data_IF_278715791915
#
_entry.id   IF_278715791915
#
_cell.length_a   1.000
_cell.length_b   1.000
_cell.length_c   1.000
_cell.angle_alpha   90.00
_cell.angle_beta   90.00
_cell.angle_gamma   90.00
#
_symmetry.space_group_name_H-M   'P 1'
#
loop_
_entity.id
_entity.type
_entity.pdbx_description
1 polymer ?
#
# COMPACT_ATOMS: atom_id res chain seq x y z
N UNK A 1 4.34 -4.81 -19.56
CA UNK A 1 4.11 -6.42 -18.61
C UNK A 1 4.32 -6.92 -20.13
N UNK A 2 3.67 -7.38 -20.94
CA UNK A 2 3.97 -8.32 -22.33
C UNK A 2 5.82 -7.96 -22.56
N UNK A 3 6.49 -6.81 -22.92
CA UNK A 3 7.36 -6.99 -23.76
C UNK A 3 8.40 -7.68 -22.91
N UNK A 4 8.51 -7.85 -21.66
CA UNK A 4 9.41 -8.68 -20.65
C UNK A 4 8.49 -9.79 -19.97
N UNK A 5 7.75 -10.25 -20.30
CA UNK A 5 7.15 -11.19 -19.74
C UNK A 5 6.89 -11.24 -18.05
N UNK A 6 6.76 -9.85 -17.62
CA UNK A 6 6.05 -9.73 -16.20
C UNK A 6 4.78 -10.61 -16.09
N UNK A 7 4.61 -11.05 -14.65
CA UNK A 7 3.24 -11.72 -14.04
C UNK A 7 2.49 -10.89 -13.61
N UNK A 8 3.23 -9.71 -13.48
CA UNK A 8 2.05 -8.39 -12.69
C UNK A 8 2.77 -6.73 -12.39
N UNK A 9 2.23 -5.74 -11.60
CA UNK A 9 2.50 -4.97 -11.54
C UNK A 9 2.60 -4.76 -10.15
N UNK A 10 3.88 -4.22 -9.37
CA UNK A 10 3.65 -3.80 -7.70
C UNK A 10 3.74 -2.60 -7.84
N UNK A 11 2.82 -1.42 -7.16
CA UNK A 11 2.86 0.08 -6.84
C UNK A 11 3.67 0.51 -5.49
N UNK A 12 4.95 1.07 -5.82
CA UNK A 12 5.60 1.16 -4.23
C UNK A 12 6.27 2.72 -4.68
N UNK A 13 4.81 3.89 -4.47
CA UNK A 13 5.02 4.95 -4.39
C UNK A 13 4.96 5.34 -2.76
N UNK A 14 5.73 6.14 -2.21
CA UNK A 14 6.15 6.42 -0.30
C UNK A 14 6.06 8.06 -0.96
N UNK A 15 5.51 8.91 -0.31
CA UNK A 15 3.61 8.52 -0.54
C UNK A 15 2.72 9.39 -0.50
N UNK A 16 1.83 8.87 -1.22
CA UNK A 16 0.43 9.96 -1.64
C UNK A 16 0.29 10.96 -0.32
N UNK A 17 0.04 12.11 -0.78
CA UNK A 17 0.00 13.32 0.03
C UNK A 17 0.99 14.02 0.64
N UNK A 18 2.36 13.17 0.45
CA UNK A 18 3.43 13.12 1.79
C UNK A 18 4.22 14.46 1.16
N UNK A 19 4.32 16.24 1.19
CA UNK A 19 4.51 16.98 0.59
C UNK A 19 6.11 17.04 1.06
N UNK A 20 6.54 16.28 1.46
CA UNK A 20 8.57 16.28 1.67
C UNK A 20 8.80 15.23 0.04
N UNK A 21 7.58 14.54 -0.32
CA UNK A 21 7.64 13.81 -1.57
C UNK A 21 7.13 14.44 -2.48
N UNK A 22 6.34 15.61 -2.57
CA UNK A 22 5.82 16.65 -2.94
C UNK A 22 4.79 16.15 -3.95
N UNK A 23 3.86 14.98 -2.39
CA UNK A 23 2.30 14.66 -2.37
C UNK A 23 1.88 16.27 -2.39
N UNK A 24 0.32 15.92 -3.31
CA UNK A 24 -1.11 17.03 -3.18
C UNK A 24 -1.96 16.24 -2.08
N UNK A 25 -3.23 16.90 -2.12
CA UNK A 25 -4.01 16.30 -1.44
C UNK A 25 -5.12 15.17 -2.07
N UNK A 26 -4.98 15.84 -3.50
CA UNK A 26 -5.75 14.92 -4.40
C UNK A 26 -5.15 13.40 -4.58
N UNK A 27 -4.09 13.41 -4.37
CA UNK A 27 -3.12 11.93 -4.78
C UNK A 27 -4.11 10.51 -4.27
N UNK A 28 -4.78 11.05 -2.74
CA UNK A 28 -5.37 9.50 -2.16
C UNK A 28 -6.34 9.29 -3.32
N UNK A 29 -7.21 10.22 -4.15
CA UNK A 29 -8.27 10.04 -5.02
C UNK A 29 -7.66 9.25 -6.31
N UNK A 30 -6.62 10.16 -6.82
CA UNK A 30 -6.02 10.06 -7.65
C UNK A 30 -5.21 8.23 -8.09
N UNK A 31 -4.32 8.35 -6.88
CA UNK A 31 -4.16 6.90 -6.68
C UNK A 31 -4.76 5.34 -6.47
N UNK A 32 -6.21 6.08 -5.97
CA UNK A 32 -7.01 4.73 -6.13
C UNK A 32 -7.64 4.73 -7.55
N UNK A 33 -7.94 5.56 -8.43
CA UNK A 33 -8.64 5.99 -9.84
C UNK A 33 -6.97 4.69 -10.54
N UNK A 34 -5.80 5.55 -10.35
CA UNK A 34 -5.22 5.27 -10.87
C UNK A 34 -4.99 3.12 -10.94
N UNK A 35 -5.11 2.70 -9.51
CA UNK A 35 -5.29 1.47 -9.74
C UNK A 35 -6.24 0.75 -9.95
N UNK A 36 -7.48 1.38 -10.10
CA UNK A 36 -9.10 0.98 -10.61
C UNK A 36 -8.76 0.75 -11.93
N UNK A 37 -8.41 1.75 -13.07
CA UNK A 37 -8.01 1.93 -14.31
C UNK A 37 -7.05 0.50 -14.67
N UNK A 38 -6.21 0.47 -13.85
CA UNK A 38 -4.92 -0.11 -14.52
C UNK A 38 -5.85 -1.61 -14.20
N UNK A 39 -6.54 -2.64 -13.29
CA UNK A 39 -7.73 -3.47 -13.09
C UNK A 39 -8.56 -3.45 -14.17
N UNK A 40 -9.53 -2.33 -14.67
CA UNK A 40 -9.90 -2.36 -15.64
C UNK A 40 -9.07 -2.77 -17.26
N UNK A 41 -7.87 -2.14 -17.42
CA UNK A 41 -7.49 -2.86 -18.67
C UNK A 41 -6.95 -3.74 -18.24
N UNK A 42 -6.65 -4.30 -17.67
CA UNK A 42 -6.02 -5.86 -17.36
C UNK A 42 -7.53 -6.93 -17.89
N UNK A 43 -8.29 -6.86 -16.81
CA UNK A 43 -9.37 -7.11 -17.24
C UNK A 43 -10.02 -7.29 -18.85
N UNK A 44 -10.27 -6.08 -19.26
CA UNK A 44 -10.10 -5.80 -20.34
C UNK A 44 -9.19 -6.43 -21.38
N UNK A 45 -8.01 -6.60 -21.20
CA UNK A 45 -7.12 -7.53 -21.99
C UNK A 45 -7.31 -9.01 -22.11
N UNK A 46 -8.03 -9.34 -21.28
CA UNK A 46 -7.72 -10.70 -20.78
C UNK A 46 -6.78 -11.69 -20.21
N UNK A 47 -5.59 -10.74 -20.07
CA UNK A 47 -4.47 -10.77 -19.34
C UNK A 47 -4.66 -11.04 -17.62
N UNK A 48 -3.76 -12.11 -17.33
CA UNK A 48 -4.53 -12.31 -16.21
C UNK A 48 -2.82 -12.09 -14.96
N UNK A 49 -3.06 -10.82 -14.96
CA UNK A 49 -2.20 -9.54 -14.35
C UNK A 49 -2.02 -9.40 -12.83
N UNK A 50 -1.43 -9.61 -12.18
CA UNK A 50 -1.21 -9.24 -10.65
C UNK A 50 -0.94 -8.14 -10.54
N UNK A 51 -1.40 -7.37 -9.40
CA UNK A 51 -1.76 -6.14 -9.03
C UNK A 51 -1.26 -5.73 -7.70
N UNK A 52 -0.28 -5.19 -7.21
CA UNK A 52 -0.36 -5.72 -6.00
C UNK A 52 0.48 -4.08 -5.41
N UNK A 53 0.43 -3.85 -4.09
CA UNK A 53 1.16 -2.59 -3.83
C UNK A 53 1.76 -2.77 -2.11
N UNK A 54 2.95 -1.68 -2.16
CA UNK A 54 3.36 -1.77 -0.90
C UNK A 54 3.01 -0.46 -0.01
N UNK A 55 2.97 -0.29 1.10
CA UNK A 55 2.26 0.95 1.90
C UNK A 55 2.94 1.10 3.15
N UNK A 56 2.99 1.84 4.29
CA UNK A 56 3.54 2.00 5.09
C UNK A 56 2.87 1.37 6.09
N UNK A 57 3.61 0.80 7.39
CA UNK A 57 3.40 1.10 8.73
C UNK A 57 2.60 1.90 9.27
N UNK A 58 1.92 3.01 9.08
CA UNK A 58 1.58 4.43 9.60
C UNK A 58 0.64 4.62 9.19
N UNK A 59 -0.68 4.38 10.48
CA UNK A 59 -1.67 4.75 10.36
C UNK A 59 -2.27 6.20 9.56
N UNK A 60 -1.59 7.37 10.36
CA UNK A 60 -1.59 8.42 9.97
C UNK A 60 -1.54 8.35 8.01
N UNK A 61 -0.02 8.09 7.74
CA UNK A 61 0.10 8.08 6.38
C UNK A 61 -1.00 7.03 5.63
N UNK A 62 -1.58 5.65 6.03
CA UNK A 62 -2.75 5.37 5.63
C UNK A 62 -4.15 6.11 5.31
N UNK A 63 -4.28 6.69 6.27
CA UNK A 63 -5.61 7.59 6.21
C UNK A 63 -5.24 8.73 5.58
N UNK A 64 -4.13 9.18 5.20
CA UNK A 64 -4.15 10.40 4.82
C UNK A 64 -4.26 10.31 3.05
N UNK A 65 -3.63 9.23 2.80
CA UNK A 65 -3.13 8.91 0.88
C UNK A 65 -3.58 7.83 0.71
N UNK A 66 -3.99 6.60 1.50
CA UNK A 66 -4.70 5.86 0.89
C UNK A 66 -6.11 5.12 1.18
N UNK A 67 -6.86 4.89 -0.27
CA UNK A 67 -8.18 4.82 0.14
C UNK A 67 -8.39 3.50 0.47
N UNK A 68 -8.27 2.61 1.29
CA UNK A 68 -7.96 1.14 1.13
C UNK A 68 -9.43 0.92 0.77
N UNK A 69 -10.76 1.11 1.03
CA UNK A 69 -11.69 0.12 0.74
C UNK A 69 -11.57 0.35 -1.29
N UNK A 70 -11.08 1.11 -1.60
CA UNK A 70 -11.02 1.31 -3.25
C UNK A 70 -9.92 0.07 -3.88
N UNK A 71 -8.68 0.45 -3.02
CA UNK A 71 -7.64 -0.55 -3.11
C UNK A 71 -7.89 -1.63 -3.34
N UNK A 72 -8.59 -2.67 -1.91
CA UNK A 72 -8.58 -3.49 -1.41
C UNK A 72 -9.28 -4.39 -2.67
N UNK A 73 -10.52 -3.34 -3.36
CA UNK A 73 -11.20 -4.61 -3.96
C UNK A 73 -10.61 -4.59 -6.14
N UNK A 74 -9.22 -3.86 -5.96
CA UNK A 74 -8.95 -3.69 -7.12
C UNK A 74 -7.59 -4.64 -6.89
N UNK A 75 -6.56 -4.42 -5.94
CA UNK A 75 -5.61 -5.47 -5.74
C UNK A 75 -5.81 -6.52 -5.34
N UNK A 76 -4.50 -7.46 -5.30
CA UNK A 76 -4.84 -8.83 -5.44
C UNK A 76 -3.97 -9.03 -3.88
N UNK A 77 -3.11 -8.82 -3.52
CA UNK A 77 -2.53 -8.60 -2.23
C UNK A 77 -2.07 -6.99 -1.82
N UNK A 78 -1.73 -6.65 -0.57
CA UNK A 78 -0.95 -5.63 0.19
C UNK A 78 0.07 -6.37 0.37
N UNK A 79 1.17 -5.44 0.58
CA UNK A 79 2.76 -5.62 1.15
C UNK A 79 2.92 -4.38 1.87
N UNK A 80 2.65 -4.63 3.58
CA UNK A 80 3.02 -3.89 4.38
C UNK A 80 4.21 -4.05 4.53
N UNK A 81 4.90 -2.76 4.54
CA UNK A 81 6.33 -2.26 4.85
C UNK A 81 6.35 -2.54 6.32
N UNK A 82 6.07 -3.28 6.89
CA UNK A 82 6.50 -3.32 8.91
C UNK A 82 7.91 -2.89 8.68
N UNK A 83 9.19 -2.31 8.36
CA UNK A 83 9.89 -1.89 8.88
C UNK A 83 10.58 -0.36 8.67
N UNK A 84 11.23 0.24 9.18
CA UNK A 84 11.90 1.40 9.21
C UNK A 84 10.64 2.17 9.94
N UNK A 85 10.32 1.71 11.44
CA UNK A 85 9.36 2.36 12.18
C UNK A 85 10.23 3.21 12.91
N UNK A 86 11.33 2.37 13.03
CA UNK A 86 12.06 3.38 14.12
C UNK A 86 13.58 3.55 13.38
N UNK A 87 14.26 4.80 13.52
CA UNK A 87 15.15 4.83 12.77
C UNK A 87 16.59 5.66 13.32
N UNK A 88 17.33 6.34 12.39
CA UNK A 88 18.20 7.88 12.82
C UNK A 88 17.40 9.07 13.44
N UNK A 89 16.67 8.76 12.15
CA UNK A 89 15.26 9.91 12.63
C UNK A 89 14.49 10.34 13.55
N UNK A 90 14.14 8.68 14.55
CA UNK A 90 13.25 9.13 15.40
C UNK A 90 14.31 9.85 17.29
N UNK A 91 13.14 10.53 17.75
CA UNK A 91 13.84 11.20 19.10
C UNK A 91 14.00 9.84 20.04
N UNK A 92 13.51 8.60 19.91
CA UNK A 92 13.89 7.35 21.17
C UNK A 92 14.00 6.71 20.12
N UNK A 93 15.20 5.27 21.13
CA UNK A 93 15.87 4.37 19.93
C UNK A 93 13.96 3.37 20.26
N UNK A 94 14.46 2.60 19.13
CA UNK A 94 13.12 1.60 18.73
C UNK A 94 13.35 0.65 17.89
N UNK A 95 12.91 -0.57 18.00
CA UNK A 95 12.96 -1.45 16.77
C UNK A 95 12.66 -0.96 15.52
N UNK A 96 13.28 -1.35 14.21
CA UNK A 96 12.72 -0.91 13.17
C UNK A 96 12.01 -1.73 12.66
N UNK A 97 11.36 -2.67 13.17
CA UNK A 97 10.40 -3.49 13.14
C UNK A 97 9.99 -4.40 14.39
N UNK A 98 9.07 -3.10 15.05
CA UNK A 98 8.33 -3.39 16.32
C UNK A 98 6.76 -3.88 16.08
N UNK A 99 6.85 -5.50 16.42
CA UNK A 99 5.87 -5.86 16.60
C UNK A 99 4.61 -5.36 17.08
N UNK A 100 4.68 -4.57 18.20
CA UNK A 100 3.50 -4.08 19.03
C UNK A 100 3.00 -3.25 18.34
N UNK A 101 3.45 -2.37 17.47
CA UNK A 101 3.08 -1.23 16.59
C UNK A 101 2.78 -2.41 15.20
N UNK A 102 3.43 -2.99 14.70
CA UNK A 102 2.80 -4.15 13.83
C UNK A 102 1.50 -4.12 13.80
N UNK A 103 1.25 -5.16 15.19
CA UNK A 103 -0.34 -5.44 15.44
C UNK A 103 -1.29 -4.29 14.98
N UNK A 104 -1.12 -3.21 15.59
CA UNK A 104 -2.10 -2.16 15.41
C UNK A 104 -2.13 -1.55 14.09
N UNK A 105 -1.12 -1.81 12.78
CA UNK A 105 -1.47 -1.38 12.07
C UNK A 105 -2.43 -2.27 11.12
N UNK A 106 -1.62 -3.80 11.44
CA UNK A 106 -2.73 -4.73 11.20
C UNK A 106 -4.12 -5.15 11.24
N UNK A 107 -4.43 -4.41 12.61
CA UNK A 107 -5.83 -3.87 13.77
C UNK A 107 -6.19 -3.14 12.69
N UNK A 108 -5.53 -1.77 12.14
CA UNK A 108 -6.35 -0.96 11.28
C UNK A 108 -6.51 -1.49 10.54
N UNK A 109 -6.05 -1.77 9.36
CA UNK A 109 -6.05 -2.58 8.12
C UNK A 109 -7.53 -3.12 8.31
N UNK A 110 -7.75 -3.78 9.26
CA UNK A 110 -8.75 -4.74 9.64
C UNK A 110 -9.89 -4.34 9.45
N UNK A 111 -9.98 -2.76 10.48
CA UNK A 111 -10.70 -2.28 10.79
C UNK A 111 -11.58 -1.29 9.56
N UNK A 112 -10.57 -0.78 8.45
CA UNK A 112 -10.96 -0.35 7.27
C UNK A 112 -11.85 -1.45 6.11
N UNK A 113 -12.03 -2.79 6.97
CA UNK A 113 -12.26 -3.85 6.19
C UNK A 113 -11.69 -4.23 5.14
N UNK A 114 -10.67 -4.28 4.99
CA UNK A 114 -9.50 -5.19 4.37
C UNK A 114 -9.71 -6.61 4.56
N UNK A 115 -9.77 -7.50 3.76
CA UNK A 115 -9.55 -9.17 4.15
C UNK A 115 -8.16 -9.57 4.98
N UNK A 116 -8.01 -10.44 5.83
CA UNK A 116 -6.58 -10.80 6.26
C UNK A 116 -5.99 -11.26 5.30
N UNK A 117 -6.46 -12.06 4.11
CA UNK A 117 -5.82 -12.37 3.21
C UNK A 117 -5.15 -11.72 1.96
N UNK A 118 -5.13 -10.80 1.87
CA UNK A 118 -4.93 -9.94 1.15
C UNK A 118 -3.53 -9.00 1.78
N UNK A 119 -3.41 -9.15 3.30
CA UNK A 119 -2.44 -8.74 3.98
C UNK A 119 -0.88 -9.59 4.20
N UNK A 120 0.18 -8.89 3.20
CA UNK A 120 1.34 -9.84 3.59
C UNK A 120 2.58 -8.44 4.56
N UNK A 121 2.66 -9.37 5.31
CA UNK A 121 3.50 -8.49 6.40
C UNK A 121 5.19 -8.81 5.87
N UNK A 122 5.59 -7.43 6.00
CA UNK A 122 7.38 -7.12 5.43
C UNK A 122 7.90 -7.76 6.44
N UNK A 123 9.36 -8.68 6.41
CA UNK A 123 10.23 -9.24 7.05
C UNK A 123 11.62 -8.78 6.94
#
# INVERSE_FOLDING_TARGET
>A
LRTYNFDGIDFDWEYPVDPDRCGVPEDKENYALLVQAMRQAIVNSSDDYLITMAVPASTTRLDQGYDLSSLSQNLDYINIMTYDIYGYWSEEVGSHSDMRHIRDVISYFLSQGVPSEQLIMGL
#
